data_IF_729494671309
#
_entry.id   IF_729494671309
#
_cell.length_a   1.000
_cell.length_b   1.000
_cell.length_c   1.000
_cell.angle_alpha   90.00
_cell.angle_beta   90.00
_cell.angle_gamma   90.00
#
_symmetry.space_group_name_H-M   'P 1'
#
loop_
_entity.id
_entity.type
_entity.pdbx_description
1 polymer ?
#
# COMPACT_ATOMS: atom_id res chain seq x y z
N UNK A 1 9.73 -0.52 18.73
CA UNK A 1 10.89 -0.63 17.29
C UNK A 1 11.22 -2.05 16.79
N UNK A 2 10.82 -2.30 16.27
CA UNK A 2 10.73 -3.82 15.34
C UNK A 2 10.27 -4.28 13.88
N UNK A 3 11.44 -4.69 13.14
CA UNK A 3 10.88 -4.79 11.85
C UNK A 3 11.08 -6.92 12.15
N UNK A 4 10.22 -7.56 11.15
CA UNK A 4 10.08 -9.03 11.39
C UNK A 4 9.22 -9.14 10.22
N UNK A 5 10.60 -10.65 9.40
CA UNK A 5 10.14 -10.89 8.28
C UNK A 5 8.79 -12.07 8.69
N UNK A 6 7.53 -11.78 7.94
CA UNK A 6 6.61 -12.96 7.88
C UNK A 6 6.16 -13.64 6.45
N UNK A 7 5.78 -14.38 7.23
CA UNK A 7 5.34 -15.38 5.68
C UNK A 7 4.04 -14.37 5.04
N UNK A 8 3.52 -15.21 3.68
CA UNK A 8 2.54 -14.58 2.98
C UNK A 8 0.62 -14.97 3.61
N UNK A 9 0.96 -16.34 4.22
CA UNK A 9 -0.36 -16.66 4.98
C UNK A 9 -0.32 -15.66 5.97
N UNK A 10 0.65 -15.24 7.23
CA UNK A 10 0.76 -14.47 8.72
C UNK A 10 0.59 -12.61 7.90
N UNK A 11 1.23 -12.32 6.48
CA UNK A 11 0.55 -10.97 5.76
C UNK A 11 -1.01 -10.74 5.44
N UNK A 12 -1.84 -12.14 5.46
CA UNK A 12 -3.05 -12.00 5.22
C UNK A 12 -4.01 -11.52 6.33
N UNK A 13 -3.15 -12.04 7.13
CA UNK A 13 -4.08 -11.45 8.79
C UNK A 13 -3.80 -9.75 9.41
N UNK A 14 -2.34 -9.24 8.18
CA UNK A 14 -2.17 -7.82 8.76
C UNK A 14 -2.81 -7.13 7.01
N UNK A 15 -3.02 -5.87 7.29
CA UNK A 15 -3.90 -5.14 6.66
C UNK A 15 -2.57 -3.56 6.76
N UNK A 16 -2.63 -2.87 5.28
CA UNK A 16 -2.32 -1.30 5.47
C UNK A 16 -3.49 -0.61 5.80
N UNK A 17 -3.44 0.54 6.05
CA UNK A 17 -4.56 1.36 6.54
C UNK A 17 -4.75 2.59 5.66
N UNK A 18 -5.61 3.18 5.33
CA UNK A 18 -5.82 4.39 5.18
C UNK A 18 -6.59 5.28 5.69
N UNK A 19 -6.55 6.35 5.62
CA UNK A 19 -7.54 7.67 6.12
C UNK A 19 -7.73 8.63 5.21
N UNK A 20 -9.27 9.28 4.94
CA UNK A 20 -9.35 9.86 3.58
C UNK A 20 -10.23 11.23 4.77
N UNK A 21 -9.10 12.53 4.34
CA UNK A 21 -9.92 13.73 4.57
C UNK A 21 -10.38 14.20 3.32
N UNK A 22 -11.89 14.69 3.59
CA UNK A 22 -12.80 15.30 2.78
C UNK A 22 -12.64 16.77 2.94
N UNK A 23 -13.06 17.63 2.02
CA UNK A 23 -13.28 19.15 1.89
C UNK A 23 -14.37 19.30 0.74
N UNK A 24 -15.53 20.08 1.61
CA UNK A 24 -16.53 20.49 0.65
C UNK A 24 -17.29 19.19 -0.16
N UNK A 25 -17.28 18.21 0.42
CA UNK A 25 -17.70 16.31 -0.02
C UNK A 25 -16.47 15.85 -1.06
N UNK A 26 -15.29 16.33 -1.38
CA UNK A 26 -14.57 16.02 -1.84
C UNK A 26 -13.18 15.98 -1.48
N UNK A 27 -12.66 14.40 -1.86
CA UNK A 27 -11.52 14.08 -1.27
C UNK A 27 -10.71 15.24 -1.46
N UNK A 28 -9.65 15.55 -0.28
CA UNK A 28 -8.69 16.50 0.13
C UNK A 28 -6.90 15.98 0.11
N UNK A 29 -7.41 15.14 0.88
CA UNK A 29 -5.96 14.29 1.57
C UNK A 29 -6.06 12.64 1.59
N UNK A 30 -5.24 11.88 1.22
CA UNK A 30 -5.29 10.33 1.77
C UNK A 30 -3.72 10.16 3.03
N UNK A 31 -4.37 9.61 3.60
CA UNK A 31 -2.95 9.13 4.49
C UNK A 31 -2.94 7.46 4.46
N UNK A 32 -1.67 7.23 4.55
CA UNK A 32 -1.59 6.11 4.52
C UNK A 32 -0.31 5.54 5.74
N UNK A 33 -0.99 4.33 5.92
CA UNK A 33 -0.14 4.04 7.47
C UNK A 33 -0.06 2.20 6.89
N UNK A 34 1.06 2.31 6.83
CA UNK A 34 1.68 0.70 5.83
C UNK A 34 2.55 -0.09 7.02
N UNK A 35 1.90 -1.13 7.51
CA UNK A 35 2.54 -1.91 8.32
C UNK A 35 2.80 -3.09 7.64
N UNK A 36 3.05 -3.41 6.43
CA UNK A 36 3.22 -4.76 6.02
C UNK A 36 4.15 -4.08 4.62
N UNK A 37 5.26 -4.27 4.85
CA UNK A 37 5.54 -4.30 3.03
C UNK A 37 6.85 -5.09 2.58
N UNK A 38 7.45 -5.19 1.35
CA UNK A 38 8.39 -5.93 0.89
C UNK A 38 9.51 -4.81 0.94
N UNK A 39 10.76 -5.35 1.04
CA UNK A 39 12.21 -4.63 1.35
C UNK A 39 13.20 -5.39 0.38
N UNK A 40 14.08 -4.70 -0.51
CA UNK A 40 15.56 -4.99 -1.18
C UNK A 40 16.69 -4.72 -0.76
N UNK A 41 17.49 -5.28 -0.57
CA UNK A 41 19.18 -5.40 -0.49
C UNK A 41 19.82 -4.25 -1.65
N UNK A 42 20.07 -2.93 -0.82
CA UNK A 42 20.87 -2.44 -1.70
C UNK A 42 22.25 -2.79 -1.88
N UNK A 43 22.68 -3.62 -1.20
CA UNK A 43 24.09 -3.93 -1.30
C UNK A 43 24.07 -5.06 -2.49
N UNK A 44 23.43 -5.77 -2.64
CA UNK A 44 22.91 -7.11 -3.84
C UNK A 44 22.18 -6.95 -4.37
N UNK A 45 21.33 -5.06 -4.89
CA UNK A 45 20.03 -5.15 -5.18
C UNK A 45 18.84 -6.22 -5.53
N UNK A 46 18.92 -7.16 -4.49
CA UNK A 46 18.23 -7.86 -4.60
C UNK A 46 16.87 -7.76 -3.46
N UNK A 47 15.22 -7.94 -4.18
CA UNK A 47 14.29 -7.60 -3.36
C UNK A 47 14.12 -8.89 -2.51
N UNK A 48 13.77 -9.03 -1.46
CA UNK A 48 13.88 -9.85 -0.51
C UNK A 48 12.60 -10.44 -0.40
N UNK A 49 12.47 -11.77 -0.21
CA UNK A 49 12.02 -13.05 -1.07
C UNK A 49 9.92 -13.15 -0.11
N UNK A 50 10.10 -12.53 1.23
CA UNK A 50 9.37 -12.06 2.14
C UNK A 50 8.67 -10.97 2.41
N UNK A 51 7.86 -10.21 3.06
CA UNK A 51 6.94 -9.35 3.68
C UNK A 51 7.42 -8.86 5.19
N UNK A 52 7.39 -7.91 4.93
CA UNK A 52 7.94 -7.59 6.22
C UNK A 52 7.16 -6.55 7.29
N UNK A 53 6.47 -7.12 9.11
CA UNK A 53 5.93 -6.34 9.45
C UNK A 53 6.71 -5.18 10.19
N UNK A 54 6.48 -4.06 10.07
CA UNK A 54 6.81 -3.24 10.73
C UNK A 54 5.68 -2.86 12.50
N UNK A 55 6.50 -3.38 13.30
CA UNK A 55 6.12 -3.51 15.18
C UNK A 55 6.42 -1.58 15.98
N UNK A 56 6.73 -0.98 14.70
CA UNK A 56 6.99 0.45 15.15
C UNK A 56 8.51 0.94 15.13
N UNK A 57 8.46 2.19 15.29
CA UNK A 57 10.14 3.18 15.44
C UNK A 57 9.69 3.62 16.81
N UNK A 58 11.47 4.35 16.83
CA UNK A 58 11.84 5.31 17.86
C UNK A 58 12.32 6.53 17.41
N UNK A 59 11.98 7.77 17.40
CA UNK A 59 12.75 8.29 16.37
C UNK A 59 13.01 8.47 15.11
N UNK A 60 12.14 7.90 14.35
CA UNK A 60 12.35 7.37 12.84
C UNK A 60 13.03 5.76 12.68
N UNK A 61 13.61 5.55 14.18
CA UNK A 61 14.71 3.91 13.77
C UNK A 61 13.39 2.94 13.76
N UNK A 62 13.33 2.19 12.68
CA UNK A 62 12.69 0.56 12.86
C UNK A 62 13.32 -0.37 13.25
N UNK A 63 14.62 -0.36 12.32
CA UNK A 63 15.09 -1.38 13.16
C UNK A 63 16.32 -1.95 11.71
N UNK A 64 17.13 -2.99 11.83
CA UNK A 64 17.85 -3.47 10.80
C UNK A 64 17.58 -4.84 10.62
N UNK A 65 18.12 -5.51 9.51
CA UNK A 65 17.86 -7.13 9.68
C UNK A 65 18.96 -7.58 8.41
N UNK A 66 19.41 -8.41 8.64
CA UNK A 66 20.26 -9.20 7.31
C UNK A 66 19.70 -9.94 6.36
N UNK A 67 20.22 -9.30 4.80
CA UNK A 67 19.93 -9.52 3.67
C UNK A 67 20.19 -11.43 3.41
N UNK A 68 18.58 -11.73 2.87
CA UNK A 68 18.89 -13.65 2.67
C UNK A 68 19.93 -13.75 2.00
N UNK A 69 19.99 -12.53 0.88
CA UNK A 69 21.20 -13.23 0.15
C UNK A 69 22.52 -12.93 0.04
N UNK A 70 23.32 -11.84 0.65
CA UNK A 70 24.25 -11.18 0.40
C UNK A 70 24.64 -11.40 2.26
N UNK A 71 23.95 -11.42 3.20
CA UNK A 71 24.36 -10.93 4.28
C UNK A 71 24.02 -9.80 5.39
N UNK A 72 24.35 -9.15 4.30
CA UNK A 72 24.54 -7.42 4.71
C UNK A 72 23.11 -6.70 5.38
N UNK A 73 23.72 -5.77 6.46
CA UNK A 73 22.59 -5.20 6.69
C UNK A 73 21.72 -4.32 6.11
N UNK A 74 20.43 -4.95 6.20
CA UNK A 74 19.16 -3.38 6.05
C UNK A 74 18.65 -3.09 6.94
N UNK A 75 19.17 -1.24 6.77
CA UNK A 75 18.60 -0.58 7.93
C UNK A 75 17.21 0.01 7.71
N UNK A 76 16.15 0.12 8.21
CA UNK A 76 15.29 0.52 7.91
C UNK A 76 14.77 1.69 8.80
N UNK A 77 14.40 2.88 8.27
CA UNK A 77 14.12 4.33 8.72
C UNK A 77 12.67 4.48 8.76
N UNK A 78 11.85 5.28 9.28
CA UNK A 78 10.26 5.39 8.89
C UNK A 78 10.08 6.85 9.36
N UNK A 79 8.82 7.34 9.52
CA UNK A 79 8.56 9.36 9.55
C UNK A 79 7.75 8.98 10.67
N UNK A 80 8.23 7.98 11.53
CA UNK A 80 7.76 8.22 13.11
C UNK A 80 5.94 7.81 13.33
N UNK A 81 5.32 8.63 13.01
CA UNK A 81 3.60 8.49 14.12
C UNK A 81 2.77 7.86 12.42
N UNK A 82 3.46 7.82 11.57
CA UNK A 82 2.20 7.37 10.18
C UNK A 82 3.75 7.22 9.16
N UNK A 83 3.06 5.79 8.55
CA UNK A 83 4.01 4.91 8.16
C UNK A 83 3.72 5.59 5.98
N UNK A 84 3.85 6.56 5.89
CA UNK A 84 3.43 6.77 4.41
C UNK A 84 4.40 6.24 3.54
N UNK A 85 5.55 6.43 4.12
CA UNK A 85 7.06 6.01 3.13
C UNK A 85 7.97 5.28 4.33
N UNK A 86 8.90 4.62 3.71
CA UNK A 86 10.53 4.06 4.07
C UNK A 86 11.95 4.99 3.80
N UNK A 87 12.60 4.30 4.87
CA UNK A 87 14.02 4.41 3.89
C UNK A 87 14.66 3.44 4.32
N UNK A 88 15.33 2.64 3.15
CA UNK A 88 15.55 1.62 3.02
C UNK A 88 17.61 1.79 2.54
N UNK A 89 18.18 1.90 3.55
CA UNK A 89 19.23 2.12 3.63
C UNK A 89 19.68 3.48 2.48
N UNK A 90 19.24 4.71 3.19
CA UNK A 90 18.94 5.93 2.65
C UNK A 90 18.15 5.95 1.32
N UNK A 91 17.51 5.03 0.70
CA UNK A 91 16.71 5.03 -1.15
C UNK A 91 15.08 5.08 0.26
N UNK A 92 14.54 6.35 -0.37
CA UNK A 92 13.44 6.49 0.19
C UNK A 92 12.37 6.12 -0.98
N UNK A 93 11.34 5.20 -0.36
CA UNK A 93 10.47 4.06 -0.93
C UNK A 93 8.89 4.97 -0.39
N UNK A 94 8.54 5.93 -1.33
CA UNK A 94 6.37 6.23 -0.87
C UNK A 94 6.05 4.33 -1.08
N UNK A 95 4.82 4.57 -0.30
CA UNK A 95 3.71 3.56 -0.42
C UNK A 95 3.05 4.05 -1.72
N UNK A 96 2.20 5.72 -1.41
CA UNK A 96 1.67 6.21 -2.44
C UNK A 96 2.02 5.61 -4.19
N UNK A 97 3.00 5.81 -4.59
CA UNK A 97 3.72 5.34 -5.52
C UNK A 97 3.59 3.53 -5.68
N UNK A 98 4.32 3.10 -4.90
CA UNK A 98 4.46 1.50 -4.77
C UNK A 98 3.03 1.06 -4.60
N UNK A 99 2.30 1.75 -4.57
CA UNK A 99 0.85 0.68 -4.20
C UNK A 99 -0.69 1.26 -4.75
N UNK A 100 -0.16 2.13 -5.88
CA UNK A 100 -1.09 3.05 -6.21
C UNK A 100 -2.08 3.34 -5.73
N UNK A 101 -1.72 4.13 -4.61
CA UNK A 101 -2.67 4.95 -2.93
C UNK A 101 -2.50 6.29 -3.47
N UNK A 102 -3.22 6.81 -3.88
CA UNK A 102 -3.30 8.28 -4.03
C UNK A 102 -4.42 8.44 -4.25
N UNK A 103 -4.63 9.88 -3.90
CA UNK A 103 -6.34 10.54 -4.03
C UNK A 103 -6.81 10.29 -5.64
N UNK A 104 -6.27 10.09 -6.14
CA UNK A 104 -6.43 10.47 -7.52
C UNK A 104 -7.19 9.19 -7.88
N UNK A 105 -6.62 7.84 -7.74
CA UNK A 105 -8.01 7.05 -8.17
C UNK A 105 -8.53 6.86 -7.53
N UNK A 106 -8.67 7.03 -6.23
CA UNK A 106 -10.03 7.29 -5.69
C UNK A 106 -11.12 7.99 -6.10
N UNK A 107 -10.33 9.60 -6.55
CA UNK A 107 -11.34 10.59 -7.19
C UNK A 107 -11.99 10.06 -8.65
N UNK A 108 -11.36 9.69 -9.44
CA UNK A 108 -11.57 8.94 -10.49
C UNK A 108 -12.95 7.71 -10.70
N UNK A 109 -12.80 7.00 -9.77
CA UNK A 109 -14.03 6.35 -9.42
C UNK A 109 -15.24 6.85 -8.61
N UNK A 110 -15.17 8.02 -8.44
CA UNK A 110 -16.25 9.18 -8.37
C UNK A 110 -16.80 10.04 -9.36
N UNK A 111 -15.79 10.08 -10.01
CA UNK A 111 -16.20 10.53 -11.31
C UNK A 111 -16.18 9.82 -12.18
N UNK A 112 -16.28 8.48 -12.29
CA UNK A 112 -16.55 8.12 -14.21
C UNK A 112 -17.41 6.46 -13.89
N UNK A 113 -17.55 6.01 -12.18
CA UNK A 113 -18.59 5.23 -11.82
C UNK A 113 -19.83 6.16 -11.11
N UNK A 114 -19.99 7.69 -10.90
CA UNK A 114 -20.27 8.41 -10.50
C UNK A 114 -20.89 7.83 -8.77
N UNK A 115 -19.83 7.21 -8.08
CA UNK A 115 -20.04 7.10 -6.50
C UNK A 115 -19.67 8.00 -5.88
N UNK A 116 -20.04 7.77 -4.61
CA UNK A 116 -20.38 8.79 -3.80
C UNK A 116 -18.93 8.60 -2.54
N UNK A 117 -17.72 8.93 -2.10
CA UNK A 117 -17.21 7.87 -0.61
C UNK A 117 -17.43 8.39 0.44
N UNK A 118 -18.15 9.82 0.58
CA UNK A 118 -18.66 10.73 1.24
C UNK A 118 -20.18 10.84 1.51
N UNK A 119 -20.80 10.18 1.90
CA UNK A 119 -22.33 9.77 2.27
C UNK A 119 -22.98 11.22 2.03
N UNK A 120 -22.37 12.52 2.61
CA UNK A 120 -22.82 13.79 2.87
C UNK A 120 -22.11 14.58 1.93
N UNK A 121 -22.11 15.10 1.03
CA UNK A 121 -22.33 16.09 -0.05
C UNK A 121 -21.08 17.13 0.92
N UNK A 122 -21.56 17.65 2.00
CA UNK A 122 -20.85 18.77 2.93
C UNK A 122 -20.48 18.16 3.85
N UNK A 123 -19.86 16.56 3.96
CA UNK A 123 -18.69 15.92 4.68
C UNK A 123 -17.54 16.95 5.20
N UNK A 124 -16.87 17.60 6.21
CA UNK A 124 -15.76 18.23 6.09
C UNK A 124 -14.77 17.43 7.59
N UNK A 125 -13.91 16.91 7.09
CA UNK A 125 -13.05 16.30 8.36
C UNK A 125 -12.58 14.85 7.93
N UNK A 126 -11.71 13.99 8.54
CA UNK A 126 -11.24 12.87 8.25
C UNK A 126 -11.93 11.77 8.33
N UNK A 127 -12.01 10.32 7.97
CA UNK A 127 -12.29 9.05 8.55
C UNK A 127 -11.96 8.60 9.20
N UNK A 128 -12.75 7.79 9.95
CA UNK A 128 -11.46 6.97 10.77
C UNK A 128 -10.60 5.76 10.02
N UNK A 129 -9.65 5.14 10.32
CA UNK A 129 -8.65 4.52 9.80
C UNK A 129 -9.82 3.44 9.52
N UNK A 130 -9.28 2.95 8.30
CA UNK A 130 -9.89 1.77 7.49
C UNK A 130 -8.83 0.57 6.76
N UNK A 131 -8.77 -0.32 6.73
CA UNK A 131 -7.78 -1.21 5.83
C UNK A 131 -7.63 -0.43 4.52
N UNK A 132 -7.10 -0.95 3.93
CA UNK A 132 -6.82 -0.99 2.39
C UNK A 132 -8.01 -1.88 1.75
N UNK A 133 -7.99 -3.21 2.27
CA UNK A 133 -9.10 -3.77 2.02
C UNK A 133 -11.16 -3.51 1.88
N UNK A 134 -11.15 -2.65 2.71
CA UNK A 134 -12.49 -2.35 3.26
C UNK A 134 -12.56 -1.15 2.86
N UNK A 135 -11.73 0.05 2.45
CA UNK A 135 -11.42 0.92 0.99
C UNK A 135 -12.51 -0.03 -0.15
N UNK A 136 -11.44 -0.74 -0.77
CA UNK A 136 -11.29 -1.92 -1.90
C UNK A 136 -13.37 -2.20 -1.95
N UNK A 137 -13.45 -3.16 -0.71
CA UNK A 137 -14.94 -3.64 -0.58
C UNK A 137 -15.88 -2.19 -0.80
N UNK A 138 -15.61 -1.62 -0.27
CA UNK A 138 -16.79 -0.49 -0.41
C UNK A 138 -16.96 0.43 -1.98
N UNK A 139 -15.78 0.26 -2.22
CA UNK A 139 -15.78 0.63 -3.89
C UNK A 139 -16.62 -0.35 -4.71
N UNK A 140 -15.90 -1.70 -4.43
CA UNK A 140 -16.70 -2.75 -5.36
C UNK A 140 -18.67 -2.90 -5.12
N UNK A 141 -18.46 -2.74 -4.03
CA UNK A 141 -20.44 -2.60 -3.41
C UNK A 141 -20.74 -1.22 -4.15
N UNK A 142 -20.20 -0.38 -4.38
CA UNK A 142 -20.71 0.93 -5.23
C UNK A 142 -20.60 0.70 -6.21
N UNK A 143 -19.83 -0.06 -7.33
CA UNK A 143 -19.51 -0.26 -8.49
C UNK A 143 -19.71 -1.74 -9.49
N UNK A 144 -20.43 -2.55 -8.39
CA UNK A 144 -20.39 -3.96 -8.83
C UNK A 144 -19.26 -4.73 -9.61
N UNK A 145 -17.67 -4.24 -9.44
CA UNK A 145 -16.59 -4.91 -9.70
C UNK A 145 -15.94 -5.94 -9.14
N UNK A 146 -15.93 -6.92 -9.36
CA UNK A 146 -15.19 -8.38 -8.93
C UNK A 146 -13.95 -8.61 -8.91
N UNK A 147 -13.28 -8.32 -7.63
CA UNK A 147 -11.61 -8.66 -7.67
C UNK A 147 -11.56 -9.89 -7.48
N UNK A 148 -9.87 -10.73 -8.02
CA UNK A 148 -9.58 -11.83 -7.60
C UNK A 148 -8.25 -11.89 -6.78
N UNK A 149 -8.62 -12.81 -5.78
CA UNK A 149 -7.72 -12.75 -4.63
C UNK A 149 -6.13 -13.64 -5.16
N UNK A 150 -6.48 -14.08 -6.15
CA UNK A 150 -4.91 -14.46 -6.71
C UNK A 150 -4.55 -13.71 -7.37
N UNK A 151 -4.38 -12.52 -7.98
CA UNK A 151 -4.22 -11.96 -8.50
C UNK A 151 -2.94 -10.91 -8.27
N UNK A 152 -2.07 -11.13 -8.92
CA UNK A 152 -0.56 -10.69 -8.43
C UNK A 152 -0.24 -9.46 -9.65
N UNK A 153 0.61 -8.25 -8.70
CA UNK A 153 1.41 -7.22 -9.57
C UNK A 153 2.58 -6.84 -9.08
N UNK A 154 3.03 -6.20 -10.16
CA UNK A 154 4.69 -5.50 -9.67
C UNK A 154 4.63 -4.28 -10.33
N UNK A 155 5.48 -3.40 -9.77
CA UNK A 155 5.17 -2.20 -9.55
C UNK A 155 6.50 -1.52 -9.26
N UNK A 156 7.13 -2.14 -9.20
CA UNK A 156 8.95 -2.30 -8.86
C UNK A 156 9.23 -3.37 -8.92
N UNK A 157 10.62 -3.69 -9.40
CA UNK A 157 11.34 -4.98 -9.85
C UNK A 157 12.30 -5.21 -8.39
N UNK A 158 12.61 -3.95 -7.61
CA UNK A 158 13.11 -4.16 -6.18
C UNK A 158 11.78 -4.66 -5.02
N UNK A 159 11.03 -3.85 -5.61
CA UNK A 159 9.64 -3.92 -3.96
C UNK A 159 8.76 -5.47 -4.35
N UNK A 160 9.00 -6.96 -4.48
CA UNK A 160 8.03 -7.61 -4.77
C UNK A 160 8.68 -8.81 -3.58
N UNK A 161 7.38 -9.49 -3.03
CA UNK A 161 6.27 -9.48 -3.55
C UNK A 161 5.32 -8.31 -2.77
N UNK A 162 4.37 -7.54 -3.56
CA UNK A 162 3.44 -6.85 -2.74
C UNK A 162 2.68 -7.36 -1.71
N UNK A 163 1.98 -6.51 -0.87
CA UNK A 163 1.48 -7.48 0.21
C UNK A 163 -0.15 -7.90 -0.89
N UNK A 164 -0.44 -8.81 0.00
CA UNK A 164 -2.06 -9.21 -0.22
C UNK A 164 -3.25 -8.76 -0.67
N UNK A 165 -3.41 -7.43 0.22
CA UNK A 165 -4.65 -6.11 0.13
C UNK A 165 -4.09 -5.28 -0.62
N UNK A 166 -2.88 -5.08 -1.27
CA UNK A 166 -2.20 -3.96 -2.47
C UNK A 166 -2.97 -4.69 -3.41
N UNK A 167 -1.99 -5.94 -3.52
CA UNK A 167 -2.80 -6.98 -4.72
C UNK A 167 -4.10 -6.82 -5.32
N UNK A 168 -5.09 -7.18 -4.33
CA UNK A 168 -6.46 -7.16 -4.75
C UNK A 168 -6.87 -5.25 -5.03
N UNK A 169 -6.59 -4.47 -4.37
CA UNK A 169 -6.28 -2.90 -4.51
C UNK A 169 -6.41 -3.03 -6.43
N UNK A 170 -4.74 -3.12 -6.47
CA UNK A 170 -4.31 -2.83 -7.82
C UNK A 170 -5.13 -3.51 -8.73
N UNK A 171 -5.88 -4.73 -8.14
CA UNK A 171 -6.81 -5.85 -9.20
C UNK A 171 -8.50 -4.88 -9.79
N UNK A 172 -8.51 -4.21 -8.26
CA UNK A 172 -9.93 -3.34 -8.53
C UNK A 172 -9.65 -1.90 -9.82
N UNK A 173 -7.88 -1.51 -9.50
CA UNK A 173 -7.60 -1.15 -10.54
C UNK A 173 -8.05 -1.37 -12.01
N UNK A 174 -6.84 -2.01 -12.06
CA UNK A 174 -7.08 -2.84 -13.21
C UNK A 174 -7.99 -3.42 -14.22
N UNK A 175 -9.14 -4.32 -13.15
CA UNK A 175 -10.47 -4.44 -13.74
C UNK A 175 -11.92 -3.28 -14.18
N UNK A 176 -11.21 -2.16 -13.55
CA UNK A 176 -11.75 -0.67 -13.48
C UNK A 176 -11.66 -0.21 -14.98
N UNK A 177 -12.17 1.19 -15.29
CA UNK A 177 -11.66 1.84 -16.22
C UNK A 177 -10.33 2.97 -15.84
N UNK A 178 -9.87 2.73 -14.46
CA UNK A 178 -8.63 3.72 -14.00
C UNK A 178 -7.85 3.41 -14.61
N UNK A 179 -6.66 4.45 -15.29
CA UNK A 179 -5.78 4.09 -15.65
C UNK A 179 -4.74 3.42 -15.09
N UNK A 180 -3.75 2.66 -15.43
CA UNK A 180 -2.97 2.07 -14.64
C UNK A 180 -1.51 2.43 -15.29
N UNK A 181 -0.28 2.90 -14.49
CA UNK A 181 0.69 3.76 -14.72
C UNK A 181 1.28 2.30 -16.25
N UNK A 182 2.11 2.54 -16.63
CA UNK A 182 2.83 1.69 -17.80
C UNK A 182 4.00 0.64 -17.06
N UNK A 183 4.33 1.25 -16.09
CA UNK A 183 5.30 0.26 -14.78
C UNK A 183 4.67 -0.93 -14.54
N UNK A 184 3.55 -0.83 -14.43
CA UNK A 184 2.93 -1.92 -14.15
C UNK A 184 2.46 -2.83 -14.60
N UNK A 185 2.57 -4.61 -14.11
CA UNK A 185 2.64 -5.37 -14.57
C UNK A 185 1.86 -6.84 -13.71
N UNK A 186 0.73 -7.23 -14.52
CA UNK A 186 0.22 -8.54 -13.51
C UNK A 186 1.32 -9.51 -13.96
N UNK A 187 1.66 -10.30 -13.24
CA UNK A 187 2.56 -11.78 -12.55
C UNK A 187 1.90 -12.77 -12.15
N UNK A 188 2.34 -14.23 -12.03
CA UNK A 188 2.04 -15.27 -11.98
C UNK A 188 0.59 -15.58 -12.37
N UNK A 189 0.79 -15.51 -13.82
CA UNK A 189 -0.64 -16.00 -14.55
C UNK A 189 0.04 -17.39 -15.09
#
# INVERSE_FOLDING_TARGET
MGIARITLVEAKNSSNHVKIKFKNGKIDKLWLHCTVFPLFCKNCQQSQTGLFLHSGSRYGQVGSLPCEFCGAGIAIVDHDNIVESIKVNDESCSFEKLYLLGTDYIEWFEEWYGITMAPESLFEGWTDWMSVDQLREQIETLTGIETDDQARYQTDEKFNPLPPDINRWINLLDKSTVPLPDYVSKIGE
#
